data_IF_676414435078
#
_entry.id   IF_676414435078
#
_cell.length_a   1.000
_cell.length_b   1.000
_cell.length_c   1.000
_cell.angle_alpha   90.00
_cell.angle_beta   90.00
_cell.angle_gamma   90.00
#
_symmetry.space_group_name_H-M   'P 1'
#
loop_
_entity.id
_entity.type
_entity.pdbx_description
1 polymer ?
#
# COMPACT_ATOMS: atom_id res chain seq x y z
N UNK A 1 -36.48 18.84 0.96
CA UNK A 1 -36.06 18.28 2.44
C UNK A 1 -34.86 17.78 2.71
N UNK A 2 -34.09 17.19 1.79
CA UNK A 2 -33.20 16.16 1.83
C UNK A 2 -32.14 17.27 1.97
N UNK A 3 -31.82 18.13 1.21
CA UNK A 3 -30.73 19.03 1.43
C UNK A 3 -30.42 20.22 2.93
N UNK A 4 -31.59 20.22 3.36
CA UNK A 4 -31.59 20.76 4.83
C UNK A 4 -31.24 19.87 5.91
N UNK A 5 -31.04 18.39 5.58
CA UNK A 5 -31.21 17.81 6.82
C UNK A 5 -29.62 17.55 7.05
N UNK A 6 -28.89 17.68 5.42
CA UNK A 6 -27.27 17.29 5.37
C UNK A 6 -26.98 18.53 5.50
N UNK A 7 -27.29 20.18 5.39
CA UNK A 7 -26.95 21.13 5.81
C UNK A 7 -26.94 21.77 7.42
N UNK A 8 -27.87 20.44 7.97
CA UNK A 8 -28.20 20.86 9.24
C UNK A 8 -27.21 20.07 9.96
N UNK A 9 -26.94 18.73 9.23
CA UNK A 9 -26.35 17.55 10.17
C UNK A 9 -24.42 17.68 10.13
N UNK A 10 -24.18 18.27 8.31
CA UNK A 10 -22.89 18.71 8.74
C UNK A 10 -22.49 20.09 9.33
N UNK A 11 -23.42 21.17 9.87
CA UNK A 11 -23.04 22.41 10.55
C UNK A 11 -23.36 21.53 12.45
N UNK A 12 -24.11 21.05 12.30
CA UNK A 12 -23.72 20.45 14.22
C UNK A 12 -23.02 19.65 14.53
N UNK A 13 -22.21 19.61 13.13
CA UNK A 13 -20.65 18.36 13.54
C UNK A 13 -21.97 16.40 13.84
N UNK A 14 -23.10 16.35 13.48
CA UNK A 14 -23.86 14.95 13.78
C UNK A 14 -23.69 14.36 12.70
N UNK A 15 -23.79 12.90 13.42
CA UNK A 15 -23.12 11.64 12.27
C UNK A 15 -24.83 11.23 11.34
N UNK A 16 -24.30 11.69 10.09
CA UNK A 16 -24.86 11.60 8.90
C UNK A 16 -25.30 9.86 8.92
N UNK A 17 -26.17 8.93 8.94
CA UNK A 17 -26.70 7.59 8.45
C UNK A 17 -27.03 7.78 7.14
N UNK A 18 -26.63 7.17 6.13
CA UNK A 18 -26.68 6.72 5.04
C UNK A 18 -25.54 6.01 4.29
N UNK A 19 -25.47 5.83 2.75
CA UNK A 19 -24.99 4.96 1.98
C UNK A 19 -23.77 5.74 1.56
N UNK A 20 -22.55 5.56 1.69
CA UNK A 20 -21.14 6.17 0.88
C UNK A 20 -21.17 5.87 -0.12
N UNK A 21 -20.60 5.87 -1.38
CA UNK A 21 -20.01 5.78 -2.73
C UNK A 21 -19.28 6.96 -3.77
N UNK A 22 -17.97 5.82 -3.90
CA UNK A 22 -17.17 7.12 -4.42
C UNK A 22 -17.50 6.66 -6.12
N UNK A 23 -17.32 7.63 -6.86
CA UNK A 23 -17.36 7.57 -8.84
C UNK A 23 -16.34 7.57 -8.69
N UNK A 24 -15.86 7.32 -10.26
CA UNK A 24 -14.31 6.75 -10.87
C UNK A 24 -13.85 8.28 -11.20
N UNK A 25 -14.30 9.17 -11.08
CA UNK A 25 -13.59 11.04 -10.45
C UNK A 25 -13.74 11.23 -9.69
N UNK A 26 -13.58 10.68 -8.52
CA UNK A 26 -13.05 10.65 -7.01
C UNK A 26 -14.33 11.41 -6.22
N UNK A 27 -15.31 11.57 -6.83
CA UNK A 27 -16.38 12.48 -6.26
C UNK A 27 -17.13 11.82 -5.02
N UNK A 28 -17.71 12.19 -3.81
CA UNK A 28 -18.50 11.75 -3.37
C UNK A 28 -19.45 11.83 -3.79
N UNK A 29 -20.59 9.90 -3.30
CA UNK A 29 -21.75 10.26 -2.89
C UNK A 29 -22.29 9.87 -2.07
N UNK A 30 -23.54 10.66 -1.36
CA UNK A 30 -24.01 10.36 -0.03
C UNK A 30 -25.49 9.65 -0.82
N UNK A 31 -26.13 8.78 -0.62
CA UNK A 31 -27.57 8.07 -0.61
C UNK A 31 -28.48 7.98 0.97
N UNK A 32 -29.03 9.00 1.15
CA UNK A 32 -30.09 9.05 2.50
C UNK A 32 -30.59 7.45 2.02
N UNK A 33 -31.15 6.85 3.56
CA UNK A 33 -32.27 5.84 3.64
C UNK A 33 -33.67 6.17 3.68
N UNK A 34 -34.46 5.73 2.79
CA UNK A 34 -35.81 5.95 2.68
C UNK A 34 -36.14 6.37 1.43
N UNK A 35 -37.10 6.44 1.60
CA UNK A 35 -37.94 7.09 0.09
C UNK A 35 -37.79 7.90 -0.36
N UNK A 36 -37.42 8.71 0.24
CA UNK A 36 -36.78 10.48 -0.37
C UNK A 36 -35.32 10.78 -0.81
N UNK A 37 -35.31 11.05 -2.22
CA UNK A 37 -34.20 11.62 -2.44
C UNK A 37 -32.85 11.70 -2.10
N UNK A 38 -31.56 10.88 -3.36
CA UNK A 38 -30.51 10.73 -3.52
C UNK A 38 -29.74 12.17 -3.75
N UNK A 39 -29.33 12.81 -1.75
CA UNK A 39 -28.16 13.69 -2.15
C UNK A 39 -27.00 13.49 -2.61
N UNK A 40 -26.93 13.70 -3.71
CA UNK A 40 -25.51 13.69 -4.52
C UNK A 40 -24.42 14.87 -3.79
N UNK A 41 -23.85 14.18 -2.77
CA UNK A 41 -22.55 15.30 -2.18
C UNK A 41 -20.93 15.04 -2.92
N UNK A 42 -21.33 16.10 -4.02
CA UNK A 42 -20.19 16.19 -5.24
C UNK A 42 -19.39 16.49 -4.42
N UNK A 43 -18.33 15.97 -4.26
CA UNK A 43 -16.78 16.62 -4.68
C UNK A 43 -15.69 16.11 -4.18
N UNK A 44 -14.57 16.51 -4.71
CA UNK A 44 -13.19 16.27 -4.78
C UNK A 44 -12.65 15.74 -3.66
N UNK A 45 -12.14 14.06 -3.85
CA UNK A 45 -11.09 13.91 -2.61
C UNK A 45 -10.11 14.94 -2.13
N UNK A 46 -9.51 15.47 -1.34
CA UNK A 46 -8.76 16.41 -0.95
C UNK A 46 -7.45 15.74 -0.38
N UNK A 47 -7.69 15.11 0.93
CA UNK A 47 -6.77 14.05 2.08
C UNK A 47 -7.52 12.78 2.03
N UNK A 48 -6.06 12.28 2.32
CA UNK A 48 -5.99 10.60 2.93
C UNK A 48 -5.00 10.92 3.97
N UNK A 49 -5.91 10.50 5.32
CA UNK A 49 -4.76 10.46 6.49
C UNK A 49 -5.01 8.74 7.18
N UNK A 50 -4.62 8.33 8.06
CA UNK A 50 -5.03 7.05 8.86
C UNK A 50 -6.06 7.62 9.30
N UNK A 51 -7.05 6.27 9.40
CA UNK A 51 -8.38 6.49 10.14
C UNK A 51 -9.60 7.34 8.94
N UNK A 52 -9.49 8.03 8.31
CA UNK A 52 -10.07 9.40 7.70
C UNK A 52 -9.47 9.02 6.35
N UNK A 53 -11.09 10.21 5.91
CA UNK A 53 -10.94 10.58 3.93
C UNK A 53 -11.66 11.83 4.11
N UNK A 54 -10.98 13.04 3.93
CA UNK A 54 -11.55 14.35 3.09
C UNK A 54 -11.69 14.23 2.25
N UNK A 55 -12.94 14.58 1.75
CA UNK A 55 -14.03 15.49 0.51
C UNK A 55 -13.92 16.72 0.86
N UNK A 56 -13.79 17.92 -0.12
CA UNK A 56 -14.74 19.16 -0.73
C UNK A 56 -15.84 18.54 -0.83
N UNK A 57 -16.88 19.67 -0.59
CA UNK A 57 -18.82 19.47 -0.78
C UNK A 57 -18.53 20.96 -1.56
N UNK A 58 -19.12 20.79 -3.42
CA UNK A 58 -18.90 21.94 -3.68
C UNK A 58 -20.69 22.16 -3.68
N UNK A 59 -20.47 23.27 -3.83
CA UNK A 59 -22.21 24.67 -3.54
C UNK A 59 -22.96 24.00 -4.45
N UNK A 60 -22.92 23.31 -5.06
CA UNK A 60 -24.44 22.60 -5.99
C UNK A 60 -24.77 21.90 -5.55
N UNK A 61 -24.21 21.36 -4.96
CA UNK A 61 -24.82 19.21 -4.45
C UNK A 61 -25.69 19.69 -3.08
N UNK A 62 -25.98 21.23 -2.74
CA UNK A 62 -27.26 20.64 -1.40
C UNK A 62 -27.59 22.05 -1.40
N UNK A 63 -28.38 22.72 -2.75
CA UNK A 63 -29.12 23.59 -2.50
C UNK A 63 -29.34 24.36 -1.71
N UNK A 64 -27.64 25.60 -1.16
CA UNK A 64 -27.85 26.39 -0.93
C UNK A 64 -26.04 26.74 -0.57
N UNK A 65 -25.51 28.09 0.68
CA UNK A 65 -24.57 28.85 0.36
C UNK A 65 -23.25 27.67 1.39
N UNK A 66 -23.03 26.57 0.42
CA UNK A 66 -22.58 25.29 1.32
C UNK A 66 -20.87 25.91 0.76
N UNK A 67 -20.53 26.80 0.13
CA UNK A 67 -19.03 26.59 -0.80
C UNK A 67 -17.74 26.94 0.77
N UNK A 68 -17.44 25.55 -0.25
CA UNK A 68 -15.74 25.62 0.69
C UNK A 68 -15.49 24.96 1.73
N UNK A 69 -16.75 23.88 2.17
CA UNK A 69 -16.40 23.32 3.65
C UNK A 69 -16.27 22.00 2.78
N UNK A 70 -15.30 20.94 3.98
CA UNK A 70 -14.55 19.97 3.84
C UNK A 70 -15.77 18.82 4.78
N UNK A 71 -15.97 17.50 4.33
CA UNK A 71 -16.24 16.47 5.00
C UNK A 71 -15.40 15.35 5.27
N UNK A 72 -15.55 15.00 5.93
CA UNK A 72 -14.00 14.41 6.45
C UNK A 72 -15.03 12.75 7.08
N UNK A 73 -14.73 11.40 6.33
CA UNK A 73 -15.22 10.05 7.00
C UNK A 73 -14.13 9.79 7.82
N UNK A 74 -14.93 9.01 8.66
CA UNK A 74 -14.07 8.37 9.53
C UNK A 74 -14.09 6.88 9.32
N UNK A 75 -12.98 5.55 9.36
CA UNK A 75 -13.21 3.91 8.47
C UNK A 75 -11.57 4.37 8.63
N UNK A 76 -11.08 3.03 8.17
CA UNK A 76 -10.08 2.87 7.53
C UNK A 76 -9.47 2.43 6.55
N UNK A 77 -8.15 2.68 6.16
CA UNK A 77 -7.83 1.98 4.79
C UNK A 77 -7.37 0.33 5.01
N UNK A 78 -7.69 -0.09 3.39
CA UNK A 78 -7.57 -1.81 2.61
C UNK A 78 -7.45 -1.80 1.77
N UNK A 79 -6.43 -2.50 1.70
CA UNK A 79 -6.26 -3.34 0.26
C UNK A 79 -7.36 -4.00 -0.32
N UNK A 80 -7.95 -4.21 -1.47
CA UNK A 80 -9.60 -4.90 -1.37
C UNK A 80 -9.04 -6.52 -1.98
N UNK A 81 -9.42 -7.61 -2.22
CA UNK A 81 -9.35 -8.56 -2.91
C UNK A 81 -8.53 -8.34 -4.59
N UNK A 82 -9.06 -7.53 -4.63
CA UNK A 82 -8.06 -6.93 -6.17
C UNK A 82 -6.38 -6.36 -6.00
N UNK A 83 -6.49 -6.08 -4.77
CA UNK A 83 -5.20 -5.13 -4.43
C UNK A 83 -5.79 -3.58 -5.00
N UNK A 84 -6.85 -3.24 -5.01
CA UNK A 84 -7.02 -1.52 -4.80
C UNK A 84 -7.03 -0.96 -3.58
N UNK A 85 -6.65 0.22 -3.49
CA UNK A 85 -6.54 1.00 -2.24
C UNK A 85 -8.07 1.04 -1.81
N UNK A 86 -8.85 1.29 -0.71
CA UNK A 86 -9.89 1.08 -0.68
C UNK A 86 -9.94 1.83 0.75
N UNK A 87 -11.04 2.43 1.21
CA UNK A 87 -11.68 3.42 2.42
C UNK A 87 -12.68 2.22 2.65
N UNK A 88 -12.61 2.00 3.90
CA UNK A 88 -13.99 1.18 4.45
C UNK A 88 -14.53 2.45 5.94
N UNK A 89 -15.43 3.05 5.55
CA UNK A 89 -16.27 4.28 6.36
C UNK A 89 -16.69 3.11 7.60
N UNK A 90 -16.53 3.72 8.52
CA UNK A 90 -17.09 3.24 9.73
C UNK A 90 -18.14 3.75 9.89
N UNK A 91 -19.22 2.85 10.34
CA UNK A 91 -20.82 2.64 10.45
C UNK A 91 -21.45 1.88 11.86
N UNK A 92 -22.63 3.03 12.77
CA UNK A 92 -22.85 2.50 14.12
C UNK A 92 -23.51 1.24 14.15
N UNK A 93 -24.30 0.74 12.79
CA UNK A 93 -25.51 -0.05 13.36
C UNK A 93 -25.51 -0.90 11.71
N UNK A 94 -24.89 -0.65 10.80
CA UNK A 94 -24.60 -1.19 9.15
C UNK A 94 -23.38 -1.82 9.02
N UNK A 95 -23.14 -2.36 7.75
CA UNK A 95 -22.24 -3.00 6.70
C UNK A 95 -21.94 -1.92 6.57
N UNK A 96 -20.22 -1.82 6.50
CA UNK A 96 -19.57 -1.01 6.45
C UNK A 96 -19.63 -0.06 4.46
N UNK A 97 -19.17 1.15 3.88
CA UNK A 97 -19.21 1.14 2.97
C UNK A 97 -17.24 1.29 2.34
N UNK A 98 -17.59 1.01 1.64
CA UNK A 98 -16.18 0.74 0.82
C UNK A 98 -16.03 1.70 -0.46
N UNK A 99 -15.20 2.71 -0.44
CA UNK A 99 -15.00 4.22 -1.11
C UNK A 99 -13.69 3.50 -1.73
N UNK A 100 -13.70 2.72 -3.04
CA UNK A 100 -12.76 2.21 -3.61
C UNK A 100 -12.02 3.33 -4.99
N UNK A 101 -10.77 3.29 -4.73
CA UNK A 101 -9.62 4.22 -5.54
C UNK A 101 -9.70 3.77 -6.60
N UNK A 102 -9.96 4.35 -7.85
CA UNK A 102 -9.83 3.42 -9.11
C UNK A 102 -9.17 3.89 -9.89
N UNK A 103 -7.93 4.22 -9.44
CA UNK A 103 -6.65 5.10 -9.97
C UNK A 103 -5.35 4.17 -10.16
N UNK A 104 -4.75 4.47 -10.66
CA UNK A 104 -3.21 3.73 -10.35
C UNK A 104 -2.38 4.63 -9.79
N UNK A 105 -1.72 3.46 -8.51
CA UNK A 105 -0.74 4.03 -7.73
C UNK A 105 0.53 3.17 -7.97
N UNK A 106 1.76 3.91 -7.51
CA UNK A 106 2.87 3.68 -7.96
C UNK A 106 3.87 4.05 -6.09
N UNK A 107 5.11 3.59 -6.16
CA UNK A 107 6.12 3.60 -5.22
C UNK A 107 7.17 4.84 -5.71
N UNK A 108 7.11 5.87 -4.79
CA UNK A 108 8.34 6.59 -4.69
C UNK A 108 9.58 5.92 -4.00
N UNK A 109 10.57 6.69 -4.39
CA UNK A 109 12.01 6.61 -4.09
C UNK A 109 12.21 6.37 -2.49
N UNK A 110 11.25 6.79 -1.69
CA UNK A 110 10.88 6.25 0.09
C UNK A 110 10.35 5.61 0.47
N UNK A 111 9.75 4.32 -0.77
CA UNK A 111 8.84 3.14 -0.69
C UNK A 111 7.35 3.78 0.01
N UNK A 112 7.40 5.36 -0.39
CA UNK A 112 6.02 5.79 0.27
C UNK A 112 4.93 5.31 -1.14
N UNK A 113 3.26 5.23 -0.99
CA UNK A 113 1.99 4.89 -1.86
C UNK A 113 2.07 6.26 -2.46
N UNK A 114 2.20 6.34 -3.74
CA UNK A 114 1.66 7.55 -4.34
C UNK A 114 0.53 7.28 -5.48
N UNK A 115 -0.34 7.62 -4.92
CA UNK A 115 -1.99 7.71 -5.68
C UNK A 115 -2.41 8.55 -6.46
N UNK A 116 -2.25 8.19 -7.69
CA UNK A 116 -2.22 9.35 -8.87
C UNK A 116 -4.16 9.46 -9.42
N UNK A 117 -4.44 10.59 -9.78
CA UNK A 117 -5.76 10.44 -10.61
C UNK A 117 -5.70 11.67 -11.43
N UNK A 118 -6.67 11.85 -12.23
CA UNK A 118 -6.89 12.78 -13.36
C UNK A 118 -8.26 13.39 -13.42
N UNK A 119 -8.73 14.58 -12.39
CA UNK A 119 -9.23 15.55 -12.42
C UNK A 119 -9.78 16.68 -13.59
N UNK A 120 -10.97 16.51 -13.85
CA UNK A 120 -11.59 17.58 -14.98
C UNK A 120 -12.64 18.96 -14.35
N UNK A 121 -12.05 20.05 -14.38
CA UNK A 121 -12.90 20.74 -13.70
C UNK A 121 -14.22 21.32 -14.91
N UNK A 122 -15.28 21.36 -14.63
CA UNK A 122 -16.90 21.16 -15.83
C UNK A 122 -16.65 22.36 -16.44
N UNK A 123 -16.50 23.08 -15.65
CA UNK A 123 -16.86 24.28 -16.20
C UNK A 123 -15.52 24.77 -17.45
N UNK A 124 -14.00 24.78 -17.32
CA UNK A 124 -13.22 24.95 -17.97
C UNK A 124 -12.38 23.90 -18.43
N UNK A 125 -12.96 22.76 -18.59
CA UNK A 125 -12.47 21.38 -19.17
C UNK A 125 -11.04 21.13 -18.93
N UNK A 126 -10.27 21.91 -18.07
CA UNK A 126 -8.84 22.22 -17.42
C UNK A 126 -8.62 20.83 -16.51
N UNK A 127 -7.72 19.88 -17.28
CA UNK A 127 -6.94 18.51 -16.75
C UNK A 127 -6.39 18.96 -15.55
N UNK A 128 -6.61 18.23 -14.45
CA UNK A 128 -5.56 18.37 -12.84
C UNK A 128 -5.51 17.35 -12.72
N UNK A 129 -4.02 16.91 -12.77
CA UNK A 129 -3.72 15.80 -12.36
C UNK A 129 -3.71 16.02 -10.69
N UNK A 130 -4.05 14.95 -9.69
CA UNK A 130 -3.97 14.74 -8.51
C UNK A 130 -3.19 13.77 -7.63
N UNK A 131 -2.70 13.97 -6.74
CA UNK A 131 -1.65 13.34 -5.68
C UNK A 131 -2.29 13.05 -4.55
N UNK A 132 -2.27 12.15 -4.23
CA UNK A 132 -1.95 11.92 -2.62
C UNK A 132 -0.92 11.00 -2.15
N UNK A 133 -0.41 10.97 -0.93
CA UNK A 133 1.17 10.64 -0.64
C UNK A 133 0.23 9.85 0.43
N UNK A 134 0.35 8.66 0.43
CA UNK A 134 0.17 7.78 2.05
C UNK A 134 1.50 6.91 2.63
N UNK A 135 1.71 7.57 3.78
CA UNK A 135 3.26 7.50 4.78
C UNK A 135 2.43 6.51 5.89
N UNK A 136 3.47 5.18 5.57
CA UNK A 136 3.30 4.31 5.96
C UNK A 136 4.63 3.47 5.90
N UNK A 137 4.38 1.97 6.75
CA UNK A 137 5.62 1.20 6.81
C UNK A 137 5.49 0.24 6.45
N UNK A 138 6.27 -0.43 5.25
CA UNK A 138 6.23 -1.99 4.59
C UNK A 138 6.52 -3.16 5.98
N UNK A 139 5.79 -3.82 6.17
CA UNK A 139 5.91 -5.34 6.79
C UNK A 139 5.29 -6.39 5.83
N UNK A 140 5.84 -7.55 6.34
CA UNK A 140 5.99 -9.10 6.02
C UNK A 140 4.79 -9.93 6.86
N UNK A 141 3.74 -10.15 6.80
CA UNK A 141 3.39 -11.02 7.42
C UNK A 141 3.20 -12.35 7.17
N UNK A 142 2.85 -13.34 7.93
CA UNK A 142 3.83 -15.02 7.49
C UNK A 142 2.82 -15.83 6.07
N UNK A 143 1.80 -15.02 6.09
CA UNK A 143 0.75 -15.50 4.72
C UNK A 143 1.74 -14.96 3.56
N UNK A 144 2.87 -14.27 3.24
CA UNK A 144 3.58 -13.78 2.14
C UNK A 144 2.85 -12.56 1.57
N UNK A 145 1.79 -12.11 2.53
CA UNK A 145 1.07 -10.78 2.18
C UNK A 145 2.30 -10.08 2.95
N UNK A 146 2.62 -8.60 1.19
CA UNK A 146 3.03 -7.66 1.92
C UNK A 146 2.34 -6.52 1.98
N UNK A 147 2.94 -6.14 3.69
CA UNK A 147 1.79 -4.72 4.16
C UNK A 147 2.27 -3.60 4.26
N UNK A 148 1.44 -2.63 3.58
CA UNK A 148 2.04 -1.19 3.67
C UNK A 148 0.48 -0.45 5.08
N UNK A 149 1.71 -0.50 6.47
CA UNK A 149 0.93 -0.28 7.15
C UNK A 149 1.01 1.20 7.56
N UNK A 150 -0.53 1.98 7.75
CA UNK A 150 -0.38 3.64 7.90
C UNK A 150 -0.41 4.01 9.38
N UNK A 151 -1.37 2.84 10.58
CA UNK A 151 -1.63 3.13 11.43
C UNK A 151 -2.04 1.83 11.85
N UNK A 152 -1.57 1.34 13.26
CA UNK A 152 -1.67 0.10 13.85
C UNK A 152 -2.93 -0.04 14.94
N UNK A 153 -2.88 1.56 14.99
CA UNK A 153 -4.18 1.09 16.38
C UNK A 153 -5.41 1.49 15.29
N UNK A 154 -5.38 1.85 14.31
CA UNK A 154 -6.98 2.37 13.70
C UNK A 154 -6.99 1.38 12.89
N UNK A 155 -6.11 0.10 12.34
CA UNK A 155 -5.85 -1.02 12.00
C UNK A 155 -5.67 -0.65 10.18
N UNK A 156 -5.57 0.23 10.11
CA UNK A 156 -5.17 0.95 8.84
C UNK A 156 -4.05 0.49 7.82
N UNK A 157 -4.21 -0.02 7.14
CA UNK A 157 -2.76 -0.86 6.04
C UNK A 157 -3.80 -1.21 4.93
N UNK A 158 -2.53 -1.25 4.06
CA UNK A 158 -3.02 -1.72 2.41
C UNK A 158 -2.11 -3.32 2.65
N UNK A 159 -2.71 -4.67 2.72
CA UNK A 159 -2.51 -5.78 2.50
C UNK A 159 -2.34 -6.29 1.53
N UNK A 160 -0.77 -6.74 0.38
CA UNK A 160 -0.83 -6.79 -0.87
C UNK A 160 -0.92 -8.60 -1.00
N UNK A 161 -1.99 -9.02 -2.01
CA UNK A 161 -1.45 -10.56 -2.38
C UNK A 161 -0.95 -9.99 -3.42
N UNK A 162 0.16 -10.80 -3.18
CA UNK A 162 1.38 -11.31 -4.63
C UNK A 162 1.93 -12.45 -4.55
N UNK A 163 3.66 -12.47 -5.14
CA UNK A 163 4.53 -13.50 -5.43
C UNK A 163 5.87 -12.33 -5.51
N UNK A 164 6.90 -13.12 -4.47
CA UNK A 164 7.97 -12.58 -4.90
C UNK A 164 8.58 -13.26 -6.66
N UNK A 165 9.04 -11.76 -6.72
CA UNK A 165 9.09 -11.65 -8.51
C UNK A 165 10.37 -12.28 -8.71
N UNK A 166 11.38 -11.75 -8.08
CA UNK A 166 12.81 -12.39 -7.83
C UNK A 166 12.60 -13.25 -7.01
N UNK A 167 13.16 -14.60 -7.02
CA UNK A 167 13.11 -15.65 -5.90
C UNK A 167 14.68 -15.45 -5.56
N UNK A 168 15.25 -14.61 -6.37
CA UNK A 168 16.78 -14.22 -6.46
C UNK A 168 17.09 -12.75 -5.99
N UNK A 169 16.72 -12.24 -4.93
CA UNK A 169 17.11 -10.95 -4.58
C UNK A 169 18.69 -10.89 -4.24
N UNK A 170 19.20 -10.47 -5.33
CA UNK A 170 20.70 -9.82 -5.41
C UNK A 170 20.79 -9.09 -4.04
N UNK A 171 21.72 -9.52 -2.90
CA UNK A 171 21.72 -8.57 -1.70
C UNK A 171 22.32 -6.67 -2.55
N UNK A 172 23.22 -7.14 -3.53
CA UNK A 172 23.62 -5.63 -4.21
C UNK A 172 23.01 -4.64 -4.46
N UNK A 173 21.73 -5.30 -4.87
CA UNK A 173 20.58 -4.36 -5.35
C UNK A 173 20.07 -3.55 -4.39
N UNK A 174 20.03 -4.27 -3.01
CA UNK A 174 19.30 -3.73 -2.28
C UNK A 174 18.08 -3.20 -2.29
N UNK A 175 17.26 -4.07 -2.96
CA UNK A 175 16.08 -4.23 -3.08
C UNK A 175 15.22 -5.49 -3.49
N UNK A 176 14.11 -5.63 -2.57
CA UNK A 176 13.33 -6.77 -3.10
C UNK A 176 11.85 -6.40 -4.03
N UNK A 177 11.94 -7.63 -4.86
CA UNK A 177 10.76 -6.82 -5.59
C UNK A 177 9.15 -7.78 -5.69
N UNK A 178 8.24 -7.49 -5.45
CA UNK A 178 7.49 -8.37 -5.35
C UNK A 178 6.31 -8.43 -6.47
N UNK A 179 6.27 -8.92 -6.85
CA UNK A 179 4.79 -9.02 -8.19
C UNK A 179 3.62 -9.40 -7.87
N UNK A 180 2.48 -7.98 -7.96
CA UNK A 180 0.82 -8.08 -7.46
C UNK A 180 0.51 -7.84 -9.00
N UNK A 181 -0.60 -8.77 -8.68
CA UNK A 181 -2.16 -8.23 -9.52
C UNK A 181 -3.18 -7.19 -9.24
N UNK A 182 -2.99 -5.83 -9.60
CA UNK A 182 -3.83 -4.93 -9.05
C UNK A 182 -4.75 -4.72 -10.37
N UNK A 183 -5.95 -4.50 -10.35
CA UNK A 183 -7.31 -4.16 -10.78
C UNK A 183 -6.77 -2.24 -11.34
N UNK A 184 -6.70 -1.70 -12.24
CA UNK A 184 -6.83 -0.19 -12.18
C UNK A 184 -7.82 -0.29 -13.14
N UNK A 185 -9.00 0.61 -13.45
CA UNK A 185 -10.12 0.91 -14.05
C UNK A 185 -10.47 -0.31 -15.05
N UNK A 186 -10.61 -1.39 -13.87
CA UNK A 186 -11.39 -2.50 -14.34
C UNK A 186 -10.61 -3.70 -15.33
N UNK A 187 -9.14 -3.37 -15.25
CA UNK A 187 -8.41 -3.66 -16.38
C UNK A 187 -7.12 -4.21 -15.06
N UNK A 188 -6.94 -6.06 -14.84
CA UNK A 188 -6.10 -7.10 -14.53
C UNK A 188 -4.79 -5.97 -14.97
N UNK A 189 -3.45 -5.93 -13.84
CA UNK A 189 -2.39 -5.30 -14.55
C UNK A 189 -1.83 -6.41 -13.41
N UNK A 190 -0.28 -6.76 -13.89
CA UNK A 190 0.76 -7.11 -13.30
C UNK A 190 1.28 -6.12 -12.66
N UNK A 191 1.74 -5.04 -11.31
CA UNK A 191 2.74 -4.63 -10.82
C UNK A 191 3.99 -4.84 -10.07
N UNK A 192 4.75 -4.26 -9.83
CA UNK A 192 5.86 -4.45 -9.28
C UNK A 192 6.39 -3.65 -8.23
N UNK A 193 6.25 -3.92 -7.26
CA UNK A 193 6.54 -3.47 -6.26
C UNK A 193 8.22 -3.40 -5.85
N UNK A 194 8.59 -2.30 -6.06
CA UNK A 194 9.81 -2.57 -5.27
C UNK A 194 10.52 -2.07 -4.26
N UNK A 195 10.89 -2.49 -3.33
CA UNK A 195 10.98 -1.53 -1.96
C UNK A 195 12.76 -1.67 -1.81
N UNK A 196 13.28 -0.66 -1.98
CA UNK A 196 14.59 -0.28 -2.10
C UNK A 196 15.32 0.05 -0.38
N UNK A 197 16.41 -0.15 0.10
CA UNK A 197 16.97 -0.23 0.69
C UNK A 197 18.48 -0.67 1.17
N UNK A 198 18.68 -0.93 1.97
CA UNK A 198 20.31 -1.39 2.77
C UNK A 198 20.25 -2.66 3.07
N UNK A 199 20.66 -4.23 2.67
CA UNK A 199 21.17 -5.09 3.65
C UNK A 199 22.13 -5.21 5.16
N UNK A 200 21.36 -5.42 6.06
CA UNK A 200 22.02 -5.95 7.50
C UNK A 200 21.93 -7.62 7.76
N UNK A 201 22.87 -7.99 8.33
CA UNK A 201 23.04 -8.64 8.98
C UNK A 201 23.02 -8.68 10.52
N UNK A 202 22.24 -8.65 11.46
CA UNK A 202 22.99 -8.92 13.22
C UNK A 202 23.47 -9.62 13.54
N UNK A 203 24.06 -9.42 14.36
CA UNK A 203 24.88 -10.45 15.51
C UNK A 203 24.63 -11.43 16.32
N UNK A 204 22.97 -11.55 15.93
CA UNK A 204 22.06 -13.07 15.86
C UNK A 204 21.77 -13.77 14.77
N UNK A 205 22.70 -13.43 13.58
CA UNK A 205 22.21 -13.69 12.52
C UNK A 205 21.06 -13.41 11.74
N UNK A 206 19.47 -12.35 12.39
CA UNK A 206 19.36 -11.96 11.76
C UNK A 206 19.23 -11.44 10.16
N UNK A 207 18.64 -11.28 9.39
CA UNK A 207 18.72 -10.24 8.02
C UNK A 207 17.81 -9.53 8.08
N UNK A 208 18.18 -8.04 7.76
CA UNK A 208 17.58 -6.94 7.55
C UNK A 208 17.49 -6.56 6.60
N UNK A 209 16.30 -6.01 5.78
CA UNK A 209 16.26 -4.86 4.84
C UNK A 209 15.88 -3.15 4.89
N UNK A 210 17.07 -2.53 5.17
CA UNK A 210 16.80 -1.42 6.12
C UNK A 210 16.56 -0.27 5.09
N UNK A 211 14.94 0.65 5.07
CA UNK A 211 14.68 1.26 4.15
C UNK A 211 14.83 2.58 4.49
N UNK A 212 14.88 3.69 4.07
CA UNK A 212 15.15 5.48 3.89
C UNK A 212 14.35 5.40 4.80
N UNK A 213 14.20 6.40 6.08
CA UNK A 213 12.57 6.87 6.71
C UNK A 213 12.31 7.90 6.15
N UNK A 214 10.61 8.60 5.99
CA UNK A 214 10.83 10.28 5.75
C UNK A 214 11.32 10.82 6.75
N UNK A 215 11.51 12.19 6.78
CA UNK A 215 11.21 13.16 8.04
C UNK A 215 10.55 12.65 9.18
N UNK A 216 11.00 12.60 10.51
CA UNK A 216 10.23 12.10 11.17
C UNK A 216 9.60 10.49 11.74
N UNK A 217 10.38 10.29 11.06
CA UNK A 217 10.12 8.75 11.30
C UNK A 217 11.19 7.81 11.90
N UNK A 218 11.56 7.23 12.21
CA UNK A 218 12.57 5.81 12.94
C UNK A 218 13.03 5.19 11.44
N UNK A 219 13.77 4.70 11.28
CA UNK A 219 14.27 3.89 10.20
C UNK A 219 13.71 2.69 10.12
N UNK A 220 12.91 2.38 9.27
CA UNK A 220 11.88 1.31 8.37
C UNK A 220 12.96 -0.14 8.43
N UNK A 221 12.88 -0.86 9.05
CA UNK A 221 13.64 -2.19 8.83
C UNK A 221 11.84 -3.39 8.49
N UNK A 222 12.56 -4.00 7.51
CA UNK A 222 11.86 -5.89 7.20
C UNK A 222 12.81 -6.77 8.00
N UNK A 223 12.95 -7.21 9.06
CA UNK A 223 13.81 -8.33 9.63
C UNK A 223 12.91 -9.76 9.15
N UNK A 224 13.89 -10.06 8.46
CA UNK A 224 13.90 -11.58 8.14
C UNK A 224 14.36 -12.65 9.43
N UNK A 225 14.12 -13.63 10.08
CA UNK A 225 14.38 -15.01 10.32
C UNK A 225 15.15 -15.32 9.06
N UNK A 226 16.14 -15.92 9.28
CA UNK A 226 16.90 -17.25 8.32
C UNK A 226 17.71 -17.86 8.52
N UNK A 227 17.55 -19.06 8.06
CA UNK A 227 18.75 -20.67 8.43
C UNK A 227 19.57 -20.25 7.26
N UNK A 228 20.95 -20.23 7.88
CA UNK A 228 22.50 -20.17 7.23
C UNK A 228 22.90 -21.59 6.90
N UNK A 229 23.19 -21.43 5.72
CA UNK A 229 24.32 -23.02 5.41
C UNK A 229 25.52 -22.16 4.96
N UNK A 230 26.55 -22.84 5.39
CA UNK A 230 28.18 -22.10 4.62
C UNK A 230 28.34 -23.29 3.49
N UNK A 231 28.44 -22.90 2.54
CA UNK A 231 28.92 -23.62 1.30
C UNK A 231 30.23 -23.83 1.29
N UNK A 232 30.91 -24.29 0.16
CA UNK A 232 32.70 -24.33 -0.34
C UNK A 232 33.10 -22.88 -0.70
N UNK A 233 34.13 -22.64 -0.36
CA UNK A 233 34.83 -21.18 -0.72
C UNK A 233 34.28 -20.42 0.23
N UNK A 234 32.99 -20.96 1.54
CA UNK A 234 33.15 -20.03 2.64
C UNK A 234 32.05 -18.72 1.97
N UNK A 235 31.03 -18.98 0.98
CA UNK A 235 29.65 -18.77 0.58
C UNK A 235 29.19 -18.82 1.98
N UNK A 236 28.07 -18.04 1.96
CA UNK A 236 27.11 -18.48 3.17
C UNK A 236 25.64 -17.89 2.72
N UNK A 237 24.77 -18.87 2.25
CA UNK A 237 23.44 -19.05 1.81
C UNK A 237 22.60 -18.57 3.27
N UNK A 238 21.49 -17.70 3.46
CA UNK A 238 20.50 -17.59 4.09
C UNK A 238 19.76 -17.61 3.54
N UNK A 239 18.77 -18.65 4.17
CA UNK A 239 17.28 -19.21 3.38
C UNK A 239 15.92 -18.60 4.30
N UNK A 240 15.25 -17.07 3.66
CA UNK A 240 14.76 -16.11 4.83
C UNK A 240 13.67 -16.79 5.10
N UNK A 241 12.98 -16.24 6.29
CA UNK A 241 12.12 -16.86 6.99
C UNK A 241 11.07 -15.91 7.70
N UNK A 242 9.63 -15.83 7.74
CA UNK A 242 9.41 -14.82 8.64
C UNK A 242 9.43 -14.69 9.82
N UNK A 243 8.63 -13.95 10.55
CA UNK A 243 8.58 -13.84 11.97
C UNK A 243 8.30 -14.79 12.56
N UNK A 244 7.11 -15.87 12.55
CA UNK A 244 7.04 -16.66 13.20
C UNK A 244 7.45 -18.14 12.58
N UNK A 245 8.99 -17.99 11.90
CA UNK A 245 9.62 -18.68 10.95
C UNK A 245 9.05 -19.65 9.74
N UNK A 246 8.05 -19.24 9.52
CA UNK A 246 7.77 -19.96 7.90
C UNK A 246 8.71 -19.38 6.94
N UNK A 247 9.02 -20.74 6.08
CA UNK A 247 10.01 -20.98 4.80
C UNK A 247 9.36 -19.20 3.81
N UNK A 248 10.04 -18.33 3.70
CA UNK A 248 9.56 -17.37 2.13
C UNK A 248 9.92 -18.22 0.78
N UNK A 249 10.65 -18.84 0.79
CA UNK A 249 11.02 -19.46 -0.51
C UNK A 249 12.12 -18.57 -0.73
N UNK A 250 12.79 -17.51 -0.43
CA UNK A 250 14.04 -17.01 -0.33
C UNK A 250 15.05 -17.20 -0.07
N UNK A 251 16.05 -17.33 -0.66
CA UNK A 251 17.60 -17.40 -0.74
C UNK A 251 18.52 -16.07 -0.98
N UNK A 252 19.01 -15.75 0.29
CA UNK A 252 19.86 -14.22 0.34
C UNK A 252 21.58 -15.12 0.13
N UNK A 253 22.68 -15.38 -0.52
CA UNK A 253 23.77 -15.94 -1.02
C UNK A 253 24.52 -14.43 -0.49
N UNK A 254 25.55 -14.27 0.74
CA UNK A 254 26.47 -13.47 1.21
C UNK A 254 28.10 -14.30 0.65
N UNK A 255 28.73 -13.64 0.36
CA UNK A 255 30.02 -13.99 0.20
C UNK A 255 31.15 -13.42 1.39
N UNK A 256 32.52 -14.03 1.38
CA UNK A 256 33.07 -13.66 2.15
C UNK A 256 33.43 -11.96 2.21
N UNK A 257 33.71 -11.86 0.85
CA UNK A 257 34.22 -10.35 0.65
C UNK A 257 33.15 -9.21 0.94
N UNK A 258 32.02 -9.74 1.65
CA UNK A 258 30.68 -8.89 1.93
C UNK A 258 31.39 -7.92 3.51
N UNK A 259 31.85 -8.97 4.22
CA UNK A 259 32.52 -9.02 5.50
C UNK A 259 34.04 -8.12 5.67
N UNK A 260 34.58 -7.87 4.31
CA UNK A 260 35.81 -7.47 4.21
C UNK A 260 35.63 -5.71 3.67
N UNK A 261 33.95 -5.76 3.29
CA UNK A 261 33.72 -4.19 2.77
C UNK A 261 34.04 -4.15 1.07
N UNK A 262 34.39 -5.18 0.29
CA UNK A 262 34.55 -5.18 -1.50
C UNK A 262 34.06 -6.08 -2.09
N UNK A 263 33.15 -6.86 -1.51
CA UNK A 263 32.40 -8.03 -1.88
C UNK A 263 31.23 -8.16 -2.83
N UNK A 264 31.50 -9.77 -3.40
CA UNK A 264 30.59 -10.26 -4.63
C UNK A 264 29.38 -10.68 -3.50
N UNK A 265 28.23 -10.52 -4.45
CA UNK A 265 27.26 -11.39 -3.85
C UNK A 265 26.29 -12.09 -5.12
N UNK A 266 26.46 -13.21 -4.76
CA UNK A 266 25.35 -14.25 -5.51
C UNK A 266 24.42 -14.72 -4.75
N UNK A 267 23.39 -15.02 -5.80
CA UNK A 267 22.04 -15.87 -5.31
C UNK A 267 21.63 -16.67 -5.96
N UNK A 268 21.26 -18.16 -5.32
CA UNK A 268 20.81 -19.24 -6.28
C UNK A 268 19.10 -19.83 -5.77
N UNK A 269 18.58 -20.41 -6.23
CA UNK A 269 17.50 -20.92 -5.77
C UNK A 269 17.51 -22.29 -6.18
N UNK A 270 16.83 -23.24 -4.98
CA UNK A 270 16.45 -24.23 -5.08
C UNK A 270 15.35 -23.96 -5.75
N UNK A 271 14.51 -24.57 -6.88
CA UNK A 271 12.38 -24.75 -6.73
C UNK A 271 12.54 -26.32 -6.00
N UNK A 272 12.36 -26.52 -4.99
CA UNK A 272 11.71 -27.78 -4.51
C UNK A 272 10.31 -27.77 -5.11
N UNK A 273 10.05 -28.19 -5.74
CA UNK A 273 8.36 -28.78 -5.94
C UNK A 273 9.15 -30.49 -6.67
N UNK A 274 9.38 -31.54 -6.40
CA UNK A 274 9.45 -32.50 -6.59
C UNK A 274 9.87 -32.34 -8.57
N UNK A 275 11.34 -32.81 -8.67
CA UNK A 275 11.96 -32.86 -9.63
C UNK A 275 12.21 -31.92 -10.82
N UNK A 276 12.80 -31.15 -10.32
CA UNK A 276 13.66 -30.31 -11.67
C UNK A 276 13.90 -28.71 -10.60
N UNK A 277 15.31 -28.61 -10.63
CA UNK A 277 15.85 -26.85 -10.33
C UNK A 277 15.98 -26.32 -11.66
N UNK A 278 15.99 -25.60 -11.99
CA UNK A 278 16.49 -24.13 -12.86
C UNK A 278 17.45 -23.17 -12.15
N UNK A 279 18.81 -23.65 -12.67
CA UNK A 279 19.31 -22.50 -11.98
C UNK A 279 20.37 -21.18 -12.90
N UNK A 280 19.64 -20.40 -12.79
CA UNK A 280 20.04 -19.06 -13.10
C UNK A 280 20.75 -18.28 -12.57
N UNK A 281 22.14 -17.20 -12.69
CA UNK A 281 23.06 -16.61 -12.26
C UNK A 281 23.71 -15.52 -13.40
N UNK A 282 23.71 -14.53 -12.54
CA UNK A 282 24.01 -13.25 -13.04
C UNK A 282 25.82 -12.89 -12.58
N UNK A 283 26.78 -13.02 -12.71
CA UNK A 283 27.79 -12.43 -12.89
C UNK A 283 28.29 -10.89 -12.60
N UNK A 284 28.52 -9.94 -12.03
CA UNK A 284 28.59 -8.58 -12.02
C UNK A 284 30.26 -8.54 -11.55
N UNK A 285 30.84 -8.57 -12.26
CA UNK A 285 32.29 -8.06 -11.59
C UNK A 285 32.38 -6.28 -11.67
N UNK A 286 33.72 -6.26 -10.70
CA UNK A 286 33.78 -4.76 -10.51
C UNK A 286 35.07 -4.48 -9.93
#
# INVERSE_FOLDING_TARGET
MASRFLKEGLSAGRVISGRWEMTRRHDLIYRKDGPEEQIVVQGPLLQAKPGQVTFRVDRQAVGGDLTGRRLTLRGRWQADPKNRLSFVVDRRSRPSDWLVLQGAWELNRRNEILYRWRGEQLKTKKKTERLIRFQGVWELSDDRHLTYVLDRELGSSFRFRGTYQTPTLAAKTGAIRFQIGAEVKGRRRVETITLFGKWKLSRGLALALEMPAGPGHRRRQITFGADFEIGRAGQVTARLKTGSGEPLGIEVALTRSLLAGSGEAFLRLNRSLEAQAVEAGVRLRW
#
